data_IF_330550224930
#
_entry.id   IF_330550224930
#
_cell.length_a   1.000
_cell.length_b   1.000
_cell.length_c   1.000
_cell.angle_alpha   90.00
_cell.angle_beta   90.00
_cell.angle_gamma   90.00
#
_symmetry.space_group_name_H-M   'P 1'
#
loop_
_entity.id
_entity.type
_entity.pdbx_description
1 polymer ?
#
# COMPACT_ATOMS: atom_id res chain seq x y z
N UNK A 1 1.14 -54.63 73.21
CA UNK A 1 1.48 -52.92 73.59
C UNK A 1 1.50 -52.42 72.18
N UNK A 2 0.29 -52.02 71.82
CA UNK A 2 0.84 -51.49 70.25
C UNK A 2 0.48 -49.71 70.14
N UNK A 3 1.94 -49.25 69.82
CA UNK A 3 2.14 -47.87 69.68
C UNK A 3 1.39 -47.60 68.31
N UNK A 4 0.36 -46.73 68.33
CA UNK A 4 0.35 -45.83 67.18
C UNK A 4 0.44 -44.58 66.84
N UNK A 5 1.27 -44.79 65.83
CA UNK A 5 1.78 -43.29 65.39
C UNK A 5 0.84 -42.86 64.32
N UNK A 6 0.28 -41.34 64.80
CA UNK A 6 -0.44 -40.72 63.72
C UNK A 6 0.33 -39.76 63.18
N UNK A 7 0.44 -39.92 61.96
CA UNK A 7 1.35 -39.06 60.75
C UNK A 7 0.27 -38.22 60.44
N UNK A 8 0.51 -36.64 60.93
CA UNK A 8 -0.27 -35.50 60.11
C UNK A 8 0.61 -34.97 58.97
N UNK A 9 -0.32 -35.56 58.43
CA UNK A 9 -0.40 -35.15 57.04
C UNK A 9 -0.37 -33.31 56.70
N UNK A 10 0.40 -32.21 56.63
CA UNK A 10 0.50 -31.03 56.39
C UNK A 10 0.80 -30.72 55.24
N UNK A 11 -0.63 -30.35 54.72
CA UNK A 11 -0.76 -29.57 53.10
C UNK A 11 -0.51 -28.36 53.26
N UNK A 12 0.81 -28.33 52.27
CA UNK A 12 1.44 -26.72 52.08
C UNK A 12 0.25 -26.42 51.05
N UNK A 13 -0.74 -25.91 51.19
CA UNK A 13 -1.05 -24.93 49.88
C UNK A 13 0.04 -24.19 49.62
N UNK A 14 0.51 -24.12 48.40
CA UNK A 14 1.13 -23.58 47.81
C UNK A 14 0.61 -22.51 46.90
N UNK A 15 0.27 -21.48 47.27
CA UNK A 15 -0.19 -20.33 46.69
C UNK A 15 0.67 -20.36 45.43
N UNK A 16 0.22 -20.75 44.16
CA UNK A 16 0.47 -20.28 42.53
C UNK A 16 0.21 -18.96 42.36
N UNK A 17 1.10 -17.82 42.21
CA UNK A 17 0.62 -16.20 41.76
C UNK A 17 -0.38 -17.15 40.57
N UNK A 18 -1.34 -16.91 40.31
CA UNK A 18 -1.95 -16.82 39.07
C UNK A 18 -1.27 -15.90 38.11
N UNK A 19 -1.35 -17.00 36.90
CA UNK A 19 -0.97 -16.69 35.91
C UNK A 19 -1.96 -15.42 35.24
N UNK A 20 -1.71 -14.22 35.04
CA UNK A 20 -2.25 -13.22 34.93
C UNK A 20 -2.62 -13.64 32.84
N UNK A 21 -3.61 -14.08 32.83
CA UNK A 21 -3.89 -14.40 31.05
C UNK A 21 -3.54 -12.98 30.86
N UNK A 22 -2.41 -13.27 29.98
CA UNK A 22 -2.05 -11.90 28.99
C UNK A 22 -3.42 -11.65 28.50
N UNK A 23 -3.94 -10.59 28.73
CA UNK A 23 -5.30 -10.05 28.12
C UNK A 23 -4.97 -9.89 26.79
N UNK A 24 -4.96 -10.67 25.96
CA UNK A 24 -4.75 -10.49 24.12
C UNK A 24 -5.80 -8.72 24.04
N UNK A 25 -4.69 -8.43 23.84
CA UNK A 25 -4.80 -6.88 23.82
C UNK A 25 -5.56 -6.62 22.60
N UNK A 26 -7.55 -6.38 22.17
CA UNK A 26 -7.79 -6.05 21.33
C UNK A 26 -6.91 -5.11 20.06
N UNK A 27 -6.74 -5.83 19.01
CA UNK A 27 -5.90 -5.34 18.06
C UNK A 27 -6.80 -5.18 16.40
N UNK A 28 -6.63 -4.18 15.88
CA UNK A 28 -6.71 -3.51 14.59
C UNK A 28 -6.63 -4.85 13.70
N UNK A 29 -7.32 -5.33 12.72
CA UNK A 29 -6.74 -6.36 11.85
C UNK A 29 -6.90 -5.21 10.61
N UNK A 30 -5.90 -5.01 10.18
CA UNK A 30 -5.88 -4.44 8.33
C UNK A 30 -4.75 -5.33 7.52
N UNK A 31 -6.60 -4.98 6.39
CA UNK A 31 -6.12 -5.70 5.14
C UNK A 31 -5.42 -4.67 4.07
N UNK A 32 -4.34 -4.67 3.73
CA UNK A 32 -3.71 -3.82 3.08
C UNK A 32 -2.72 -4.16 1.49
N UNK A 33 -2.56 -3.43 0.81
CA UNK A 33 -2.09 -3.48 0.05
C UNK A 33 -0.56 -3.30 -0.43
N UNK A 34 -0.04 -4.53 -0.90
CA UNK A 34 1.71 -4.88 -1.54
C UNK A 34 2.32 -3.97 -1.21
N UNK A 35 2.21 -2.85 -1.76
CA UNK A 35 3.15 -1.62 -2.12
C UNK A 35 3.22 -1.02 -0.95
N UNK A 36 2.52 0.04 -0.07
CA UNK A 36 2.65 0.36 0.82
C UNK A 36 2.72 -0.19 2.05
N UNK A 37 2.89 -1.41 2.14
CA UNK A 37 3.51 -2.71 3.28
C UNK A 37 5.22 -2.85 2.60
N UNK A 38 5.63 -3.13 1.97
CA UNK A 38 6.57 -3.02 0.98
C UNK A 38 7.15 -1.85 1.22
N UNK A 39 7.04 -0.62 0.96
CA UNK A 39 7.47 0.65 1.22
C UNK A 39 7.95 0.76 2.93
N UNK A 40 7.60 0.33 3.46
CA UNK A 40 7.15 0.25 5.09
C UNK A 40 6.52 1.63 6.03
N UNK A 41 5.41 1.80 5.01
CA UNK A 41 4.72 3.44 5.34
C UNK A 41 3.76 2.80 6.36
N UNK A 42 3.38 1.37 5.89
CA UNK A 42 1.90 0.95 6.63
C UNK A 42 2.81 0.54 8.18
N UNK A 43 4.21 -0.13 8.38
CA UNK A 43 4.40 -0.58 9.36
C UNK A 43 4.88 0.97 10.66
N UNK A 44 5.42 1.75 9.54
CA UNK A 44 5.62 2.92 10.24
C UNK A 44 4.40 3.83 11.01
N UNK A 45 3.30 3.35 10.72
CA UNK A 45 1.78 4.26 10.97
C UNK A 45 1.47 3.36 12.15
N UNK A 46 1.57 1.88 11.90
CA UNK A 46 1.31 1.43 13.19
C UNK A 46 1.72 1.14 14.08
N UNK A 47 3.22 1.56 14.09
CA UNK A 47 4.43 1.59 15.51
C UNK A 47 4.11 2.82 16.04
N UNK A 48 3.99 4.03 15.49
CA UNK A 48 3.42 5.18 15.94
C UNK A 48 2.29 5.19 16.43
N UNK A 49 1.36 4.59 15.77
CA UNK A 49 -0.05 4.79 16.57
C UNK A 49 -0.18 3.87 17.63
N UNK A 50 0.52 2.56 17.36
CA UNK A 50 0.58 1.83 19.07
C UNK A 50 1.55 3.03 20.26
N UNK A 51 2.09 4.01 19.85
CA UNK A 51 2.93 4.55 20.98
C UNK A 51 1.66 5.65 21.61
N UNK A 52 0.97 6.22 20.42
CA UNK A 52 0.19 7.43 20.60
C UNK A 52 -1.17 7.04 21.50
N UNK A 53 -1.68 5.16 21.29
CA UNK A 53 -2.80 5.35 21.75
C UNK A 53 -2.71 4.11 22.62
N UNK A 54 -1.38 3.32 22.64
CA UNK A 54 -1.48 1.95 23.19
C UNK A 54 -2.73 0.57 22.49
N UNK A 55 -2.55 1.19 21.52
CA UNK A 55 -3.92 0.12 20.55
C UNK A 55 -3.03 -0.42 19.33
N UNK A 56 -2.81 -1.45 19.33
CA UNK A 56 -1.91 -2.35 18.37
C UNK A 56 -2.99 -2.48 16.74
N UNK A 57 -2.29 -2.32 15.72
CA UNK A 57 -2.33 -2.55 14.54
C UNK A 57 -1.65 -4.06 14.11
N UNK A 58 -2.43 -4.92 13.10
CA UNK A 58 -1.55 -5.78 12.38
C UNK A 58 -1.78 -6.21 11.11
N UNK A 59 -1.24 -6.20 10.20
CA UNK A 59 -1.36 -6.27 8.86
C UNK A 59 -1.69 -7.51 8.32
N UNK A 60 -2.48 -7.87 6.85
CA UNK A 60 -2.52 -8.78 6.42
C UNK A 60 -2.03 -8.33 5.07
N UNK A 61 -1.24 -8.91 4.50
CA UNK A 61 -0.77 -7.80 2.86
C UNK A 61 -1.38 -8.89 1.87
N UNK A 62 -2.19 -8.42 0.94
CA UNK A 62 -3.12 -8.99 -0.58
C UNK A 62 -3.07 -7.72 -1.66
N UNK A 63 -3.37 -8.17 -2.82
CA UNK A 63 -3.66 -7.39 -4.34
C UNK A 63 -5.19 -6.70 -3.78
N UNK A 64 -5.50 -5.90 -4.20
CA UNK A 64 -6.84 -4.67 -3.82
C UNK A 64 -7.90 -5.91 -3.70
N UNK A 65 -7.73 -6.29 -4.90
CA UNK A 65 -9.39 -7.17 -4.87
C UNK A 65 -9.40 -8.41 -4.20
N UNK A 66 -7.90 -9.30 -3.54
CA UNK A 66 -7.96 -10.11 -2.48
C UNK A 66 -8.12 -9.56 -0.99
N UNK A 67 -7.69 -7.96 -0.92
CA UNK A 67 -8.00 -7.67 0.45
C UNK A 67 -9.38 -7.49 0.94
N UNK A 68 -10.08 -6.84 -0.21
CA UNK A 68 -11.37 -6.66 -0.72
C UNK A 68 -12.26 -8.07 -0.16
N UNK A 69 -11.53 -9.33 -0.50
CA UNK A 69 -12.14 -10.57 -0.51
C UNK A 69 -12.63 -11.16 1.16
N UNK A 70 -11.34 -11.01 1.44
CA UNK A 70 -10.68 -10.86 3.08
C UNK A 70 -11.28 -10.33 3.93
N UNK A 71 -12.51 -8.96 3.59
CA UNK A 71 -12.69 -7.98 4.41
C UNK A 71 -14.57 -8.57 4.00
N UNK A 72 -14.86 -8.58 2.93
CA UNK A 72 -16.04 -9.49 2.57
C UNK A 72 -16.61 -10.74 3.42
N UNK A 73 -15.41 -11.25 3.81
CA UNK A 73 -15.90 -12.55 4.99
C UNK A 73 -15.58 -11.82 6.51
N UNK A 74 -15.54 -10.92 6.38
CA UNK A 74 -15.53 -9.95 7.99
C UNK A 74 -14.49 -10.65 9.33
N UNK A 75 -13.31 -10.71 8.42
CA UNK A 75 -11.66 -11.58 8.85
C UNK A 75 -10.77 -10.29 9.22
N UNK A 76 -11.40 -9.07 8.96
CA UNK A 76 -10.38 -7.85 9.13
C UNK A 76 -11.16 -6.36 9.22
N UNK A 77 -10.64 -5.91 10.12
CA UNK A 77 -11.28 -4.71 10.93
C UNK A 77 -11.46 -2.99 9.95
N UNK A 78 -10.33 -3.77 9.16
CA UNK A 78 -10.41 -1.73 8.20
C UNK A 78 -9.06 -2.68 6.80
N UNK A 79 -9.93 -1.74 5.81
CA UNK A 79 -8.91 -2.69 4.42
C UNK A 79 -8.74 -1.06 4.25
N UNK A 80 -7.24 -1.11 3.23
CA UNK A 80 -6.27 0.09 2.95
C UNK A 80 -6.04 -0.64 1.08
N UNK A 81 -6.70 0.21 0.24
CA UNK A 81 -6.89 0.07 -0.85
C UNK A 81 -6.34 1.37 -2.03
N UNK A 82 -6.22 0.51 -3.63
CA UNK A 82 -6.01 1.99 -4.18
C UNK A 82 -7.00 1.34 -5.30
N UNK A 83 -8.07 0.78 -5.28
CA UNK A 83 -8.45 0.73 -7.02
C UNK A 83 -10.44 1.04 -6.32
N UNK A 84 -10.80 2.64 -6.89
CA UNK A 84 -11.82 3.19 -6.34
C UNK A 84 -13.00 2.05 -7.06
N UNK A 85 -13.30 2.08 -7.90
CA UNK A 85 -13.86 0.83 -8.99
C UNK A 85 -14.97 -0.04 -7.88
N UNK A 86 -13.35 -0.83 -7.13
CA UNK A 86 -13.76 -1.82 -6.52
C UNK A 86 -14.25 -1.61 -5.15
N UNK A 87 -13.57 -0.97 -4.97
CA UNK A 87 -13.50 -0.04 -3.00
C UNK A 87 -14.88 0.73 -3.26
N UNK A 88 -15.50 1.45 -4.05
CA UNK A 88 -17.15 1.97 -4.26
C UNK A 88 -17.98 0.43 -4.24
N UNK A 89 -17.99 -0.57 -5.40
CA UNK A 89 -18.38 -1.69 -5.26
C UNK A 89 -18.80 -2.11 -3.91
N UNK A 90 -17.77 -2.66 -3.22
CA UNK A 90 -18.05 -3.07 -1.62
C UNK A 90 -18.47 -2.45 -0.62
N UNK A 91 -18.67 -1.29 -0.86
CA UNK A 91 -19.47 -0.26 0.20
C UNK A 91 -20.67 -0.44 -0.30
N UNK A 92 -20.87 -0.28 -2.21
CA UNK A 92 -22.73 -0.67 -2.03
C UNK A 92 -23.00 -1.72 -1.21
N UNK A 93 -22.22 -2.74 -1.63
CA UNK A 93 -22.73 -3.91 -1.45
C UNK A 93 -22.98 -4.31 0.34
N UNK A 94 -22.60 -3.12 0.85
CA UNK A 94 -22.43 -3.13 2.63
C UNK A 94 -21.74 -3.73 3.38
N UNK A 95 -20.42 -4.44 2.31
CA UNK A 95 -19.45 -4.49 3.21
C UNK A 95 -18.54 -3.28 3.64
N UNK A 96 -18.61 -2.64 3.42
CA UNK A 96 -17.78 -1.03 3.86
C UNK A 96 -18.52 0.14 4.52
N UNK A 97 -18.49 0.78 5.02
CA UNK A 97 -18.96 1.62 4.98
C UNK A 97 -18.72 2.96 4.24
N UNK A 98 -17.63 3.14 4.44
CA UNK A 98 -17.22 4.53 3.45
C UNK A 98 -15.62 4.83 2.76
N UNK A 99 -15.73 5.15 1.97
CA UNK A 99 -14.55 5.57 1.28
C UNK A 99 -13.63 6.85 1.92
N UNK A 100 -12.38 6.05 2.74
CA UNK A 100 -11.82 7.62 3.60
C UNK A 100 -10.55 7.81 2.83
N UNK A 101 -10.34 8.91 2.00
CA UNK A 101 -9.08 9.68 1.72
C UNK A 101 -7.89 9.50 2.51
N UNK A 102 -6.82 8.66 2.21
CA UNK A 102 -5.85 8.94 3.06
C UNK A 102 -4.65 9.58 2.87
N UNK A 103 -3.53 8.80 1.44
CA UNK A 103 -2.92 9.42 1.03
C UNK A 103 -2.39 9.11 -0.55
N UNK A 104 -1.74 9.30 -1.47
CA UNK A 104 -1.47 9.08 -2.80
C UNK A 104 0.26 8.66 -2.62
N UNK A 105 0.64 8.08 -3.65
CA UNK A 105 2.05 7.87 -4.54
C UNK A 105 1.47 7.97 -5.86
N UNK A 106 3.20 7.91 -6.54
CA UNK A 106 2.97 8.19 -8.09
C UNK A 106 3.31 7.12 -8.34
N UNK A 107 3.37 6.79 -9.88
CA UNK A 107 4.22 6.00 -10.64
C UNK A 107 5.14 7.11 -11.36
N UNK A 108 5.58 6.80 -12.21
CA UNK A 108 6.89 7.24 -13.34
C UNK A 108 7.24 6.42 -14.38
N UNK A 109 7.17 7.25 -15.52
CA UNK A 109 7.73 6.50 -16.88
C UNK A 109 9.18 7.01 -16.38
N UNK A 110 10.00 5.93 -16.84
CA UNK A 110 11.42 5.72 -16.70
C UNK A 110 11.92 5.13 -17.95
N UNK A 111 13.02 5.85 -18.49
CA UNK A 111 13.84 5.15 -19.33
C UNK A 111 15.25 5.45 -19.78
N UNK A 112 15.93 5.14 -20.80
CA UNK A 112 17.35 5.53 -21.07
C UNK A 112 17.96 7.08 -20.94
N UNK A 113 18.80 7.87 -20.38
CA UNK A 113 18.61 9.08 -19.81
C UNK A 113 18.96 9.44 -21.32
N UNK A 114 19.86 8.76 -22.47
CA UNK A 114 19.39 9.61 -24.07
C UNK A 114 17.96 9.77 -24.43
N UNK A 115 17.10 9.58 -23.97
CA UNK A 115 15.91 9.16 -24.31
C UNK A 115 15.67 9.08 -26.07
N UNK A 116 15.30 7.84 -26.42
CA UNK A 116 15.50 8.15 -27.83
C UNK A 116 14.00 8.13 -28.31
N UNK A 117 12.46 7.79 -27.37
CA UNK A 117 11.81 8.25 -27.90
C UNK A 117 10.92 10.19 -27.67
N UNK A 118 12.04 10.55 -27.43
CA UNK A 118 12.35 12.06 -27.15
C UNK A 118 10.79 12.13 -25.91
N UNK A 119 10.68 11.64 -25.16
CA UNK A 119 9.30 11.91 -24.32
C UNK A 119 9.59 12.76 -22.67
N UNK A 120 11.16 12.80 -22.63
CA UNK A 120 11.65 13.78 -21.16
C UNK A 120 10.89 15.16 -21.29
N UNK A 121 10.15 15.42 -20.23
CA UNK A 121 9.69 16.65 -19.90
C UNK A 121 8.21 16.87 -21.06
N UNK A 122 7.77 15.56 -21.81
CA UNK A 122 6.53 15.74 -21.86
C UNK A 122 5.36 15.77 -20.14
N UNK A 123 3.52 16.78 -20.42
CA UNK A 123 3.18 16.69 -19.14
C UNK A 123 2.37 15.44 -19.12
N UNK A 124 2.50 14.98 -19.97
CA UNK A 124 0.91 13.57 -19.54
C UNK A 124 1.89 12.17 -20.49
N UNK A 125 1.45 11.13 -19.22
CA UNK A 125 1.68 9.80 -19.39
C UNK A 125 1.21 9.19 -20.75
N UNK A 126 -0.06 9.90 -21.41
CA UNK A 126 -1.15 9.14 -22.71
C UNK A 126 0.10 9.86 -23.68
N UNK A 127 0.80 11.41 -23.75
CA UNK A 127 1.76 11.32 -25.03
C UNK A 127 3.02 10.81 -24.92
N UNK A 128 3.78 10.96 -23.83
CA UNK A 128 4.40 9.83 -24.13
C UNK A 128 4.18 8.32 -23.74
N UNK A 129 3.46 7.89 -23.77
CA UNK A 129 3.04 6.28 -24.44
C UNK A 129 2.83 6.40 -26.14
N UNK A 130 2.23 7.49 -25.83
CA UNK A 130 2.07 7.44 -27.77
C UNK A 130 3.62 7.66 -28.38
N UNK A 131 4.33 8.73 -27.92
CA UNK A 131 5.49 8.45 -28.67
C UNK A 131 6.28 7.20 -28.68
N UNK A 132 6.60 6.53 -27.24
CA UNK A 132 6.97 5.42 -27.22
C UNK A 132 6.76 4.54 -28.49
N UNK A 133 5.28 4.06 -28.55
CA UNK A 133 4.42 3.48 -29.77
C UNK A 133 5.20 3.62 -31.07
N UNK A 134 4.57 4.74 -31.47
CA UNK A 134 5.08 5.96 -32.41
C UNK A 134 6.52 5.27 -33.02
N UNK A 135 7.25 5.22 -31.75
CA UNK A 135 8.79 5.47 -32.13
C UNK A 135 9.38 4.17 -32.43
N UNK A 136 8.30 3.08 -31.95
CA UNK A 136 8.69 1.37 -31.99
C UNK A 136 10.23 1.10 -30.84
N UNK A 137 10.26 2.24 -29.69
CA UNK A 137 11.35 1.83 -28.95
C UNK A 137 10.61 0.93 -28.01
N UNK A 138 12.02 -0.06 -27.50
CA UNK A 138 11.04 -1.16 -26.50
C UNK A 138 10.26 -0.48 -24.79
N UNK A 139 9.52 -1.29 -24.81
CA UNK A 139 8.49 -0.81 -23.45
C UNK A 139 8.81 -2.45 -23.09
N UNK A 140 9.20 -2.09 -21.42
CA UNK A 140 8.65 -3.45 -20.67
C UNK A 140 7.67 -3.17 -19.63
N UNK A 141 7.00 -3.91 -20.02
CA UNK A 141 5.58 -4.65 -19.46
C UNK A 141 5.88 -5.76 -17.93
N UNK A 142 5.07 -5.57 -16.69
CA UNK A 142 5.26 -6.48 -15.91
C UNK A 142 4.31 -8.10 -16.33
N UNK A 143 3.26 -7.47 -16.60
CA UNK A 143 2.45 -8.46 -17.00
C UNK A 143 1.56 -9.53 -16.87
N UNK A 144 1.97 -9.22 -15.15
CA UNK A 144 0.96 -10.28 -13.73
C UNK A 144 0.13 -9.86 -13.35
N UNK A 145 -0.52 -9.02 -14.29
CA UNK A 145 -1.89 -8.25 -13.02
C UNK A 145 -1.63 -7.87 -11.70
N UNK A 146 -0.10 -7.23 -11.30
CA UNK A 146 0.00 -6.50 -10.28
C UNK A 146 -1.05 -5.31 -10.15
N UNK A 147 -1.00 -4.57 -9.47
CA UNK A 147 -1.15 -3.05 -9.52
C UNK A 147 -0.52 -2.62 -9.92
N UNK A 148 0.97 -2.13 -10.20
CA UNK A 148 1.77 -1.97 -11.64
C UNK A 148 1.36 -2.11 -13.10
N UNK A 149 1.30 -3.44 -13.59
CA UNK A 149 0.70 -3.88 -14.35
C UNK A 149 -0.72 -3.25 -14.51
N UNK A 150 -1.82 -3.00 -13.60
CA UNK A 150 -2.98 -2.88 -13.87
C UNK A 150 -3.14 -1.33 -13.98
N UNK A 151 -2.24 -0.19 -13.40
CA UNK A 151 -1.77 0.90 -13.63
C UNK A 151 -1.07 1.43 -14.93
N UNK A 152 -0.26 0.53 -15.31
CA UNK A 152 0.37 0.66 -16.73
C UNK A 152 -0.76 0.62 -17.99
N UNK A 153 -1.93 -0.62 -18.04
CA UNK A 153 -2.76 -1.29 -18.98
C UNK A 153 -4.19 0.31 -19.20
N UNK A 154 -3.92 0.98 -17.65
CA UNK A 154 -4.76 2.15 -17.67
C UNK A 154 -4.67 3.38 -18.66
N UNK A 155 -3.10 3.49 -18.16
CA UNK A 155 -2.56 4.43 -19.01
C UNK A 155 -2.43 4.42 -20.37
N UNK A 156 -1.99 2.98 -21.01
CA UNK A 156 -2.31 2.53 -22.47
C UNK A 156 -3.50 2.77 -22.76
N UNK A 157 -5.00 2.39 -22.13
CA UNK A 157 -6.15 2.39 -22.53
C UNK A 157 -6.32 4.29 -22.70
N UNK A 158 -6.21 5.10 -21.68
CA UNK A 158 -5.99 6.89 -21.68
C UNK A 158 -5.03 6.87 -23.07
N UNK A 159 -4.28 6.37 -23.39
CA UNK A 159 -3.13 7.03 -24.85
C UNK A 159 -3.83 6.41 -25.79
N UNK A 160 -5.52 5.95 -25.67
CA UNK A 160 -6.11 5.05 -26.34
C UNK A 160 -4.87 4.00 -27.70
N UNK A 161 -4.47 3.14 -26.92
CA UNK A 161 -3.31 2.04 -27.48
C UNK A 161 -3.72 1.01 -26.95
N UNK A 162 -3.73 0.08 -27.97
CA UNK A 162 -3.66 -1.55 -26.85
C UNK A 162 -2.30 -2.19 -27.28
N UNK A 163 -1.34 -1.96 -26.47
CA UNK A 163 0.12 -2.00 -26.95
C UNK A 163 0.03 -3.86 -27.18
N UNK A 164 0.71 -3.56 -28.35
CA UNK A 164 1.36 -4.99 -29.37
C UNK A 164 2.37 -5.03 -29.93
N UNK A 165 3.25 -5.95 -30.35
CA UNK A 165 4.19 -6.22 -31.31
C UNK A 165 5.36 -6.45 -30.42
N UNK A 166 6.65 -5.87 -31.42
CA UNK A 166 8.00 -6.77 -31.11
C UNK A 166 8.77 -5.00 -29.94
N UNK A 167 7.65 -4.25 -29.95
CA UNK A 167 8.55 -3.22 -29.32
C UNK A 167 7.83 -3.31 -27.39
N UNK A 168 6.94 -3.73 -27.44
CA UNK A 168 6.34 -3.98 -26.26
C UNK A 168 6.53 -5.45 -25.95
N UNK A 169 7.04 -5.34 -24.82
CA UNK A 169 7.87 -7.37 -24.22
C UNK A 169 7.50 -7.08 -23.05
N UNK A 170 6.71 -7.95 -22.63
CA UNK A 170 6.13 -8.96 -21.55
C UNK A 170 7.26 -9.79 -20.40
N UNK A 171 7.42 -8.81 -19.08
CA UNK A 171 8.47 -9.82 -18.82
C UNK A 171 8.17 -10.84 -18.40
N UNK A 172 9.08 -11.93 -18.41
CA UNK A 172 8.30 -13.39 -18.46
C UNK A 172 8.12 -13.85 -16.88
N UNK A 173 9.36 -13.05 -15.43
CA UNK A 173 9.67 -13.09 -14.57
C UNK A 173 8.41 -11.61 -13.94
N UNK A 174 7.68 -11.12 -14.44
CA UNK A 174 7.24 -9.83 -14.00
C UNK A 174 6.54 -10.18 -12.21
N UNK A 175 6.35 -11.64 -12.27
CA UNK A 175 5.24 -11.89 -10.99
C UNK A 175 6.59 -11.72 -9.70
N UNK A 176 8.01 -11.97 -10.19
CA UNK A 176 8.83 -11.68 -9.16
C UNK A 176 9.01 -10.23 -8.64
N UNK A 177 8.25 -9.27 -9.16
CA UNK A 177 7.99 -7.88 -8.46
C UNK A 177 8.41 -6.81 -9.10
N UNK A 178 8.91 -5.64 -9.08
CA UNK A 178 8.77 -4.13 -9.53
C UNK A 178 10.28 -4.09 -9.60
N UNK A 179 11.30 -4.91 -8.85
CA UNK A 179 11.99 -4.23 -8.48
C UNK A 179 13.12 -4.99 -9.60
N UNK A 180 13.05 -6.63 -9.78
CA UNK A 180 13.51 -7.45 -10.91
C UNK A 180 13.09 -6.92 -12.39
N UNK A 181 11.78 -6.49 -12.61
CA UNK A 181 11.12 -5.83 -14.11
C UNK A 181 11.95 -4.80 -14.14
N UNK A 182 12.34 -3.64 -13.28
CA UNK A 182 12.78 -2.23 -13.51
C UNK A 182 14.46 -2.51 -13.37
N UNK A 183 14.98 -3.70 -13.37
CA UNK A 183 16.10 -4.31 -13.56
C UNK A 183 16.29 -4.57 -15.09
N UNK A 184 15.73 -5.81 -15.61
CA UNK A 184 15.62 -5.73 -16.65
C UNK A 184 14.99 -4.99 -17.68
N UNK A 185 14.18 -4.00 -17.48
CA UNK A 185 13.85 -2.58 -17.95
C UNK A 185 15.47 -2.19 -18.69
N UNK A 186 15.78 -1.78 -16.78
CA UNK A 186 17.27 -1.19 -17.53
C UNK A 186 18.50 -2.18 -18.59
N UNK A 187 18.91 -3.67 -18.25
CA UNK A 187 19.22 -4.32 -19.42
C UNK A 187 18.95 -4.36 -20.68
N UNK A 188 17.88 -4.01 -21.07
CA UNK A 188 17.28 -3.86 -22.30
C UNK A 188 17.76 -2.59 -22.75
N UNK A 189 17.66 -1.33 -22.00
CA UNK A 189 17.39 0.07 -22.65
C UNK A 189 16.01 0.53 -22.69
N UNK A 190 15.08 -0.05 -22.06
CA UNK A 190 13.55 0.23 -22.52
C UNK A 190 13.25 1.14 -21.22
N UNK A 191 12.05 1.65 -21.94
CA UNK A 191 11.47 2.17 -20.91
C UNK A 191 10.12 1.68 -19.99
N UNK A 192 9.50 1.61 -19.01
CA UNK A 192 8.45 0.88 -18.51
C UNK A 192 7.66 2.29 -17.50
N UNK A 193 6.73 1.87 -16.64
CA UNK A 193 5.68 2.40 -15.97
C UNK A 193 6.47 1.55 -14.75
N UNK A 194 6.64 2.63 -13.62
CA UNK A 194 7.05 2.08 -12.28
C UNK A 194 6.73 2.92 -11.21
N UNK A 195 6.38 2.65 -10.00
CA UNK A 195 6.21 3.34 -8.56
C UNK A 195 7.37 4.01 -8.08
N UNK A 196 7.09 5.18 -7.93
CA UNK A 196 8.45 6.06 -7.46
C UNK A 196 9.65 5.53 -6.44
N UNK A 197 8.76 5.04 -5.54
CA UNK A 197 9.34 3.91 -4.91
C UNK A 197 10.62 3.17 -4.87
N UNK A 198 10.23 2.04 -5.67
CA UNK A 198 10.76 1.36 -6.47
C UNK A 198 11.82 1.74 -7.27
N UNK A 199 11.59 2.61 -7.95
CA UNK A 199 12.49 3.54 -8.41
C UNK A 199 14.17 4.04 -7.55
N UNK A 200 13.15 4.81 -6.92
CA UNK A 200 14.40 5.63 -5.67
C UNK A 200 15.57 4.27 -4.92
N UNK A 201 14.73 3.42 -5.04
CA UNK A 201 15.24 2.16 -4.15
C UNK A 201 16.49 1.47 -4.70
N UNK A 202 16.55 1.55 -6.07
CA UNK A 202 17.29 1.01 -6.54
C UNK A 202 18.09 2.08 -7.48
N UNK A 203 18.31 3.20 -7.63
CA UNK A 203 18.26 4.40 -8.83
C UNK A 203 19.48 4.24 -8.51
N UNK A 204 20.52 4.34 -8.04
CA UNK A 204 21.67 4.15 -8.10
C UNK A 204 22.40 3.10 -8.06
N UNK A 205 21.65 1.82 -8.45
CA UNK A 205 22.26 0.24 -9.35
C UNK A 205 21.58 0.51 -10.52
N UNK A 206 20.91 1.47 -11.26
CA UNK A 206 20.73 1.68 -12.75
C UNK A 206 21.04 2.80 -13.49
N UNK A 207 20.62 2.47 -15.17
CA UNK A 207 21.02 3.96 -15.90
C UNK A 207 19.82 4.58 -16.72
N UNK A 208 18.67 4.19 -16.18
CA UNK A 208 17.33 4.69 -16.45
C UNK A 208 17.20 5.96 -15.59
N UNK A 209 16.52 6.92 -15.92
CA UNK A 209 15.98 8.11 -15.93
C UNK A 209 14.28 8.76 -15.63
N UNK A 210 14.21 8.92 -14.73
CA UNK A 210 12.73 9.29 -14.82
C UNK A 210 12.79 10.44 -15.89
N UNK A 211 11.62 10.20 -16.89
CA UNK A 211 11.43 10.93 -17.82
C UNK A 211 10.32 11.72 -17.56
N UNK A 212 8.93 10.96 -17.24
CA UNK A 212 7.15 11.83 -17.46
C UNK A 212 7.22 11.38 -15.81
N UNK A 213 6.92 12.48 -15.33
CA UNK A 213 5.96 12.42 -13.88
C UNK A 213 5.43 13.91 -13.69
N UNK A 214 4.39 13.84 -12.08
CA UNK A 214 3.56 14.57 -12.03
C UNK A 214 2.13 14.58 -13.03
N UNK A 215 1.66 13.98 -13.99
CA UNK A 215 0.86 13.84 -14.65
C UNK A 215 -0.54 13.28 -13.63
N UNK A 216 -1.40 13.53 -13.49
CA UNK A 216 -2.74 13.57 -12.45
C UNK A 216 -2.67 11.90 -12.77
N UNK A 217 -3.01 11.05 -14.22
CA UNK A 217 -3.34 10.01 -14.44
C UNK A 217 -2.15 8.70 -13.57
N UNK A 218 -0.75 9.30 -13.26
CA UNK A 218 0.37 8.64 -12.75
C UNK A 218 0.09 8.35 -11.53
N UNK A 219 -0.88 9.41 -10.79
CA UNK A 219 -1.71 9.40 -9.21
C UNK A 219 -1.87 8.44 -8.66
N UNK A 220 -1.40 7.29 -7.92
CA UNK A 220 -2.20 6.42 -6.95
C UNK A 220 -2.83 6.86 -5.69
N UNK A 221 -3.61 6.76 -5.94
CA UNK A 221 -4.60 7.26 -4.51
C UNK A 221 -5.17 6.38 -3.38
N UNK A 222 -4.48 6.22 -2.06
CA UNK A 222 -4.86 5.29 -1.40
C UNK A 222 -5.94 5.71 -0.50
N UNK A 223 -6.92 4.86 0.27
CA UNK A 223 -7.83 5.04 0.86
C UNK A 223 -7.88 3.86 2.04
N UNK A 224 -8.99 3.82 2.62
CA UNK A 224 -8.93 3.24 3.77
C UNK A 224 -10.69 3.06 3.98
N UNK A 225 -10.90 2.02 4.17
CA UNK A 225 -12.42 1.55 4.06
C UNK A 225 -12.53 0.41 5.87
N UNK A 226 -13.88 1.52 6.38
CA UNK A 226 -13.29 1.01 7.69
C UNK A 226 -14.53 -0.62 7.36
N UNK A 227 -14.92 -1.90 7.75
CA UNK A 227 -15.93 -3.02 7.67
C UNK A 227 -16.68 -2.53 8.51
N UNK A 228 -17.88 -2.71 7.55
CA UNK A 228 -19.45 -2.70 8.25
C UNK A 228 -19.36 -3.70 9.12
N UNK A 229 -19.85 -3.16 10.88
CA UNK A 229 -19.85 -3.86 11.94
C UNK A 229 -21.41 -4.16 11.68
N UNK A 230 -22.81 -3.53 11.14
CA UNK A 230 -23.77 -4.22 11.04
C UNK A 230 -23.52 -5.35 10.54
N UNK A 231 -23.03 -5.63 9.71
CA UNK A 231 -22.97 -7.21 8.82
C UNK A 231 -21.93 -7.65 9.70
N UNK A 232 -21.10 -7.53 10.21
CA UNK A 232 -19.60 -8.42 10.62
C UNK A 232 -19.18 -8.02 12.23
N UNK A 233 -20.49 -8.29 13.17
CA UNK A 233 -20.55 -7.86 14.35
C UNK A 233 -19.22 -8.57 14.74
N UNK A 234 -18.29 -8.69 14.75
CA UNK A 234 -16.93 -9.00 15.65
C UNK A 234 -16.01 -7.92 14.94
N UNK A 235 -16.24 -7.44 14.21
CA UNK A 235 -15.22 -6.19 13.76
C UNK A 235 -15.23 -4.83 15.23
N UNK A 236 -13.76 -4.33 15.25
CA UNK A 236 -13.71 -3.80 16.55
C UNK A 236 -14.22 -2.23 15.56
N UNK A 237 -14.81 -2.04 15.57
CA UNK A 237 -15.56 -0.74 15.24
C UNK A 237 -15.08 0.65 15.89
N UNK A 238 -14.73 0.21 17.52
CA UNK A 238 -14.02 1.22 18.04
C UNK A 238 -13.21 1.78 18.11
N UNK A 239 -12.08 0.66 18.04
CA UNK A 239 -10.46 1.25 17.90
C UNK A 239 -10.53 1.68 16.64
N UNK A 240 -10.90 0.84 15.58
CA UNK A 240 -10.73 1.55 13.77
C UNK A 240 -11.16 2.93 14.14
N UNK A 241 -12.28 3.26 14.58
CA UNK A 241 -13.05 4.91 14.00
C UNK A 241 -11.85 5.79 15.12
N UNK A 242 -11.13 5.52 16.36
CA UNK A 242 -9.85 5.90 16.71
C UNK A 242 -9.00 5.92 16.00
N UNK A 243 -8.39 5.00 15.17
CA UNK A 243 -7.41 4.60 13.87
C UNK A 243 -7.69 5.49 12.91
N UNK A 244 -9.01 5.29 12.12
CA UNK A 244 -9.09 6.22 11.26
C UNK A 244 -9.04 7.56 11.74
N UNK A 245 -9.37 8.57 12.49
CA UNK A 245 -9.40 9.96 13.33
C UNK A 245 -8.00 10.20 13.07
N UNK A 246 -6.82 9.63 13.64
CA UNK A 246 -5.69 9.50 14.24
C UNK A 246 -4.50 9.04 12.58
N UNK A 247 -5.38 8.30 11.53
CA UNK A 247 -4.94 8.14 9.99
C UNK A 247 -4.99 9.89 9.35
N UNK A 248 -6.27 10.34 9.24
CA UNK A 248 -6.49 11.44 8.98
C UNK A 248 -5.90 12.78 9.57
N UNK A 249 -5.51 12.61 10.73
CA UNK A 249 -5.53 13.84 11.42
C UNK A 249 -3.86 14.21 10.62
N UNK A 250 -4.17 15.92 10.40
CA UNK A 250 -2.37 16.54 9.90
C UNK A 250 -1.66 17.05 10.66
N UNK A 251 -2.06 16.93 11.77
CA UNK A 251 -0.90 17.06 13.37
C UNK A 251 0.00 15.09 13.69
N UNK A 252 -0.60 14.32 13.39
CA UNK A 252 -0.74 12.72 13.21
C UNK A 252 -0.18 12.40 12.12
N UNK A 253 -0.63 10.86 11.57
CA UNK A 253 -0.26 10.43 10.64
C UNK A 253 0.33 11.35 9.19
N UNK A 254 -0.79 12.31 9.03
CA UNK A 254 -0.60 12.94 7.60
C UNK A 254 0.51 13.59 7.48
N UNK A 255 1.73 13.89 9.07
CA UNK A 255 2.66 14.30 8.76
C UNK A 255 3.59 13.62 8.65
N UNK A 256 3.45 12.36 9.42
CA UNK A 256 4.03 11.08 8.61
C UNK A 256 4.34 10.83 7.60
N UNK A 257 2.91 10.55 6.81
CA UNK A 257 2.91 10.44 5.49
C UNK A 257 3.75 11.56 4.67
N UNK A 258 3.83 12.43 5.15
CA UNK A 258 4.34 13.66 4.20
C UNK A 258 6.06 13.99 4.01
N UNK A 259 6.76 12.99 5.33
CA UNK A 259 7.91 13.15 5.82
C UNK A 259 8.63 11.66 5.39
N UNK A 260 7.56 10.65 5.01
CA UNK A 260 8.25 9.39 5.12
C UNK A 260 9.02 9.01 3.64
N UNK A 261 10.11 8.74 3.80
CA UNK A 261 11.07 8.76 3.00
C UNK A 261 11.84 9.64 2.29
N UNK A 262 11.63 11.00 2.79
CA UNK A 262 12.88 12.18 2.88
C UNK A 262 14.25 11.98 2.94
N UNK A 263 14.09 11.30 4.49
CA UNK A 263 15.60 11.26 4.87
C UNK A 263 16.34 9.97 4.48
N UNK A 264 15.95 9.37 3.87
CA UNK A 264 16.74 7.96 3.12
C UNK A 264 16.68 8.58 1.57
N UNK A 265 15.69 9.07 0.61
CA UNK A 265 15.34 9.66 -0.69
C UNK A 265 15.74 10.91 -0.92
N UNK A 266 16.49 11.92 -0.06
CA UNK A 266 15.71 13.37 -0.58
C UNK A 266 14.45 13.74 -1.17
N UNK A 267 14.04 13.04 -0.82
CA UNK A 267 12.08 13.12 -1.62
C UNK A 267 11.07 12.01 -0.46
N UNK A 268 9.68 12.76 -0.07
CA UNK A 268 9.02 11.93 -0.17
C UNK A 268 8.14 10.56 -1.02
N UNK A 269 8.32 9.20 -0.12
CA UNK A 269 7.68 8.24 -1.08
C UNK A 269 5.47 8.59 -1.10
N UNK A 270 5.11 9.02 -0.34
CA UNK A 270 3.65 9.32 -0.22
C UNK A 270 3.57 10.80 -0.17
N UNK A 271 2.50 11.07 -0.29
CA UNK A 271 1.19 12.37 -0.27
C UNK A 271 1.02 11.92 0.37
N UNK A 272 0.69 13.32 1.55
CA UNK A 272 -0.80 13.11 2.16
C UNK A 272 -2.18 13.71 1.66
N UNK A 273 -3.18 12.74 1.83
CA UNK A 273 -4.69 13.28 1.35
C UNK A 273 -5.91 13.07 1.94
N UNK A 274 -5.64 13.33 3.12
CA UNK A 274 -6.94 13.27 4.49
C UNK A 274 -7.89 14.37 3.74
N UNK A 275 -9.15 14.53 3.67
CA UNK A 275 -10.11 15.54 3.52
C UNK A 275 -9.47 16.88 5.01
N UNK A 276 -9.35 16.13 6.19
CA UNK A 276 -8.88 16.97 7.15
C UNK A 276 -7.13 17.71 6.76
N UNK A 277 -6.48 17.22 5.98
CA UNK A 277 -5.01 17.66 5.50
C UNK A 277 -5.74 18.87 4.60
N UNK A 278 -6.07 18.36 3.23
CA UNK A 278 -6.36 19.33 2.44
C UNK A 278 -7.21 20.39 2.97
N UNK A 279 -7.95 20.44 3.50
CA UNK A 279 -8.40 21.54 4.35
C UNK A 279 -7.23 22.08 5.00
N UNK A 280 -6.80 22.09 5.73
CA UNK A 280 -5.52 22.63 6.49
C UNK A 280 -4.89 23.01 5.32
N UNK A 281 -4.84 22.66 4.71
CA UNK A 281 -3.76 23.25 3.51
C UNK A 281 -4.81 24.49 2.67
N UNK A 282 -5.83 24.97 2.82
CA UNK A 282 -6.40 25.78 2.36
C UNK A 282 -6.97 25.18 0.95
N UNK A 283 -7.29 23.67 0.88
CA UNK A 283 -8.18 23.20 -0.21
C UNK A 283 -9.65 23.13 -0.30
N UNK A 284 -10.31 23.41 -1.09
CA UNK A 284 -11.71 23.45 -1.05
C UNK A 284 -12.02 21.53 -0.58
#
# INVERSE_FOLDING_TARGET
MKKWLWIVLLCIFVLIPGLSAAQGGKFILLASTIGPIDSGIVGALEDQFEKDKGIRVRHVGAGTGAALKIAEKGNVDLVMAHAKSLEEKFIKEGFGTERIPLMYNDFVIVGPAADPAGIKGLKTAAEALKKISGTGTLFVSRGDKSGTHMAEMELWAKAGIKPAGAWYVVYEKGAEGNVPTLRYTDSKGAYTVIDRATYLSIKDQIKLAVLVEGDEALLNYISVIPVNKKKFPRVNEKDVKTFVKWLTSPQKAQKIIRDFGKAKYGSPLFFPNSREWVKAQGGK
#
